data_IF_684486771272
#
_entry.id   IF_684486771272
#
_cell.length_a   1.000
_cell.length_b   1.000
_cell.length_c   1.000
_cell.angle_alpha   90.00
_cell.angle_beta   90.00
_cell.angle_gamma   90.00
#
_symmetry.space_group_name_H-M   'P 1'
#
loop_
_entity.id
_entity.type
_entity.pdbx_description
1 polymer ?
#
# COMPACT_ATOMS: atom_id res chain seq x y z
N UNK A 1 -16.81 24.71 27.93
CA UNK A 1 -15.62 26.01 27.77
C UNK A 1 -14.08 25.14 28.59
N UNK A 2 -13.93 24.83 29.76
CA UNK A 2 -12.87 24.47 30.05
C UNK A 2 -11.84 22.72 29.41
N UNK A 3 -13.17 22.11 29.13
CA UNK A 3 -12.39 21.14 28.27
C UNK A 3 -12.16 21.33 26.80
N UNK A 4 -12.41 22.11 26.55
CA UNK A 4 -12.11 22.89 24.80
C UNK A 4 -10.92 23.93 24.71
N UNK A 5 -10.71 24.60 26.15
CA UNK A 5 -8.95 25.40 26.36
C UNK A 5 -8.13 24.39 26.43
N UNK A 6 -8.59 23.31 27.40
CA UNK A 6 -7.13 22.30 28.02
C UNK A 6 -7.04 21.18 26.79
N UNK A 7 -7.56 20.71 25.81
CA UNK A 7 -7.45 20.32 24.72
C UNK A 7 -6.92 21.09 23.56
N UNK A 8 -7.16 22.79 23.50
CA UNK A 8 -6.13 23.50 22.75
C UNK A 8 -4.80 24.03 23.63
N UNK A 9 -4.51 24.10 24.40
CA UNK A 9 -3.73 24.28 25.13
C UNK A 9 -2.47 22.78 25.64
N UNK A 10 -3.29 21.59 25.40
CA UNK A 10 -2.51 20.61 24.50
C UNK A 10 -2.36 20.14 23.59
N UNK A 11 -3.27 20.74 22.48
CA UNK A 11 -2.87 21.49 21.00
C UNK A 11 -1.35 22.35 20.91
N UNK A 12 -0.94 23.08 21.04
CA UNK A 12 -0.05 24.36 21.49
C UNK A 12 1.22 23.85 22.17
N UNK A 13 1.39 22.44 23.03
CA UNK A 13 1.91 21.77 23.74
C UNK A 13 2.60 20.99 22.70
N UNK A 14 2.31 20.13 21.53
CA UNK A 14 3.04 19.30 21.16
C UNK A 14 3.43 19.72 19.13
N UNK A 15 2.44 20.78 18.52
CA UNK A 15 2.83 20.90 17.33
C UNK A 15 3.27 22.80 17.73
N UNK A 16 4.85 22.92 17.53
CA UNK A 16 5.17 24.39 17.73
C UNK A 16 4.84 25.21 16.33
N UNK A 17 3.90 26.24 17.12
CA UNK A 17 3.60 27.54 15.84
C UNK A 17 5.00 27.84 14.82
N UNK A 18 5.73 27.86 15.38
CA UNK A 18 6.98 28.03 14.37
C UNK A 18 7.54 27.22 13.24
N UNK A 19 6.91 26.45 13.49
CA UNK A 19 6.84 25.10 12.28
C UNK A 19 6.70 25.90 10.98
N UNK A 20 7.56 25.75 9.91
CA UNK A 20 7.43 26.00 8.71
C UNK A 20 6.21 25.00 7.60
N UNK A 21 5.37 25.59 6.74
CA UNK A 21 4.61 24.98 5.87
C UNK A 21 5.17 23.59 5.14
N UNK A 22 6.36 23.75 5.21
CA UNK A 22 7.22 22.58 4.66
C UNK A 22 7.74 21.56 5.81
N UNK A 23 8.12 22.05 6.87
CA UNK A 23 8.01 21.11 8.01
C UNK A 23 7.12 20.54 8.44
N UNK A 24 5.54 21.16 8.69
CA UNK A 24 4.14 20.63 8.42
C UNK A 24 3.80 19.67 7.69
N UNK A 25 4.39 19.43 6.57
CA UNK A 25 3.94 18.70 5.34
C UNK A 25 4.84 17.49 5.57
N UNK A 26 6.59 17.29 5.65
CA UNK A 26 7.52 16.52 6.17
C UNK A 26 7.27 15.57 6.88
N UNK A 27 6.26 16.54 8.35
CA UNK A 27 5.89 15.46 9.97
C UNK A 27 4.76 15.09 8.94
N UNK A 28 4.23 15.50 8.60
CA UNK A 28 2.89 14.77 8.41
C UNK A 28 2.93 13.86 7.14
N UNK A 29 3.73 14.01 5.92
CA UNK A 29 4.39 12.71 5.06
C UNK A 29 4.96 11.34 5.98
N UNK A 30 5.58 11.93 7.29
CA UNK A 30 6.44 10.70 7.84
C UNK A 30 5.46 9.90 8.72
N UNK A 31 4.58 10.66 8.87
CA UNK A 31 3.18 10.16 9.76
C UNK A 31 2.20 9.28 8.84
N UNK A 32 2.30 8.98 7.74
CA UNK A 32 1.18 8.84 6.42
C UNK A 32 0.05 9.63 6.77
N UNK A 33 -0.01 11.16 6.56
CA UNK A 33 -1.13 11.95 6.88
C UNK A 33 -0.98 12.57 5.95
N UNK A 34 -2.17 13.38 5.46
CA UNK A 34 -2.66 14.19 4.16
C UNK A 34 -1.56 15.51 4.44
N UNK A 35 -1.13 15.67 3.24
CA UNK A 35 -0.29 16.95 3.26
C UNK A 35 -0.98 18.12 2.63
N UNK A 36 -2.51 17.71 1.72
CA UNK A 36 -3.25 19.20 1.56
C UNK A 36 -3.99 19.61 2.89
N UNK A 37 -4.62 21.01 2.01
CA UNK A 37 -4.98 21.75 3.34
C UNK A 37 -4.03 23.13 3.72
N UNK A 38 -4.58 23.98 4.50
CA UNK A 38 -3.90 25.13 5.26
C UNK A 38 -2.69 24.92 6.14
N UNK A 39 -1.85 24.98 6.18
CA UNK A 39 -0.94 25.50 7.63
C UNK A 39 -1.60 25.07 9.23
N UNK A 40 -2.70 25.65 9.32
CA UNK A 40 -3.63 25.21 10.61
C UNK A 40 -4.26 23.96 9.95
N UNK A 41 -4.35 23.71 9.14
CA UNK A 41 -5.17 22.01 8.79
C UNK A 41 -4.33 20.93 8.96
N UNK A 42 -3.25 21.08 8.39
CA UNK A 42 -1.77 20.44 8.31
C UNK A 42 -1.26 20.09 10.01
N UNK A 43 -1.39 21.25 10.70
CA UNK A 43 -1.02 21.14 11.93
C UNK A 43 -1.96 20.52 13.02
N UNK A 44 -3.51 20.49 12.69
CA UNK A 44 -4.40 20.24 13.71
C UNK A 44 -4.84 18.43 13.54
N UNK A 45 -4.39 17.87 11.97
CA UNK A 45 -4.32 16.71 11.62
C UNK A 45 -3.07 16.25 12.70
N UNK A 46 -1.69 16.86 12.62
CA UNK A 46 -0.72 16.05 13.32
C UNK A 46 -0.69 16.12 14.87
N UNK A 47 -1.84 17.65 15.25
CA UNK A 47 -1.51 16.94 17.11
C UNK A 47 -3.09 15.67 17.24
N UNK A 48 -3.93 15.80 15.94
CA UNK A 48 -4.99 14.73 16.48
C UNK A 48 -4.23 13.51 16.29
N UNK A 49 -3.55 13.07 15.10
CA UNK A 49 -2.82 12.01 15.28
C UNK A 49 -1.88 11.56 16.19
N UNK A 50 -1.30 13.05 17.27
CA UNK A 50 -0.43 12.95 18.54
C UNK A 50 -1.26 12.10 19.61
N UNK A 51 -2.54 12.87 19.43
CA UNK A 51 -3.41 12.80 20.50
C UNK A 51 -4.13 11.50 20.45
N UNK A 52 -3.78 10.38 19.34
CA UNK A 52 -4.92 9.28 19.17
C UNK A 52 -3.49 8.15 19.11
N UNK A 53 -2.32 8.18 19.05
CA UNK A 53 -1.13 7.43 19.13
C UNK A 53 -1.48 6.43 20.11
N UNK A 54 -1.43 5.27 19.48
CA UNK A 54 -1.17 4.18 20.64
C UNK A 54 0.14 3.63 20.34
N UNK A 55 0.71 3.16 21.59
CA UNK A 55 2.05 3.00 21.24
C UNK A 55 1.54 1.43 20.60
N UNK A 56 3.08 1.28 19.41
CA UNK A 56 2.44 0.19 18.82
C UNK A 56 3.56 -1.44 19.61
N UNK A 57 2.12 -1.86 19.89
CA UNK A 57 2.11 -3.06 21.09
C UNK A 57 2.97 -3.79 20.63
N UNK A 58 4.45 -4.28 20.83
CA UNK A 58 5.26 -4.80 20.52
C UNK A 58 4.65 -6.36 21.02
N UNK A 59 5.18 -7.78 19.87
CA UNK A 59 4.89 -8.52 20.23
C UNK A 59 5.63 -9.39 21.56
N UNK A 60 4.85 -9.22 22.64
CA UNK A 60 4.80 -9.92 23.76
C UNK A 60 4.44 -11.12 23.84
N UNK A 61 5.41 -11.85 24.10
CA UNK A 61 5.08 -14.04 24.42
C UNK A 61 3.57 -14.51 24.77
N UNK A 62 3.11 -13.03 25.63
CA UNK A 62 2.17 -13.83 26.46
C UNK A 62 0.97 -13.33 26.78
N UNK A 63 0.57 -11.90 25.69
CA UNK A 63 -0.77 -11.68 25.20
C UNK A 63 -1.27 -11.25 23.68
N UNK A 64 -2.32 -11.67 23.61
CA UNK A 64 -3.22 -11.21 22.31
C UNK A 64 -3.09 -10.07 21.53
N UNK A 65 -2.41 -8.93 22.43
CA UNK A 65 -2.69 -7.24 21.98
C UNK A 65 -1.78 -6.83 20.86
N UNK A 66 -1.08 -7.72 20.35
CA UNK A 66 -0.33 -7.66 19.04
C UNK A 66 -0.88 -6.89 17.77
N UNK A 67 -0.53 -5.56 17.13
CA UNK A 67 -1.22 -5.68 16.33
C UNK A 67 -0.97 -6.55 14.71
N UNK A 68 -1.89 -7.03 14.40
CA UNK A 68 -2.00 -7.58 13.34
C UNK A 68 -2.43 -6.93 12.24
N UNK A 69 -1.39 -6.65 11.17
CA UNK A 69 -1.51 -5.83 10.35
C UNK A 69 -1.96 -6.38 8.90
N UNK A 70 -2.80 -6.50 8.19
CA UNK A 70 -3.11 -7.37 7.03
C UNK A 70 -3.19 -5.93 5.94
N UNK A 71 -2.28 -5.99 4.67
CA UNK A 71 -2.23 -4.93 3.84
C UNK A 71 -2.57 -5.89 2.54
N UNK A 72 -3.31 -4.86 1.40
CA UNK A 72 -4.15 -5.55 0.42
C UNK A 72 -3.87 -4.39 -0.39
N UNK A 73 -3.22 -5.34 -1.35
CA UNK A 73 -2.99 -4.53 -2.66
C UNK A 73 -4.06 -4.95 -3.90
N UNK A 74 -5.42 -4.30 -3.77
CA UNK A 74 -6.19 -4.53 -4.55
C UNK A 74 -6.08 -4.96 -6.45
N UNK A 75 -6.78 -6.08 -6.81
CA UNK A 75 -6.91 -6.46 -8.21
C UNK A 75 -7.70 -7.54 -8.58
N UNK A 76 -8.30 -7.63 -9.54
CA UNK A 76 -9.43 -9.00 -9.56
C UNK A 76 -8.57 -9.86 -9.92
N UNK A 77 -7.60 -9.98 -10.41
CA UNK A 77 -6.50 -11.09 -11.05
C UNK A 77 -4.64 -11.20 -10.61
N UNK A 78 -4.73 -10.19 -9.77
CA UNK A 78 -3.67 -9.75 -9.33
C UNK A 78 -3.86 -9.55 -7.66
N UNK A 79 -4.29 -9.43 -7.26
CA UNK A 79 -4.70 -9.34 -5.45
C UNK A 79 -3.51 -9.55 -4.74
N UNK A 80 -2.70 -9.00 -3.83
CA UNK A 80 -1.63 -9.32 -3.30
C UNK A 80 -2.00 -9.13 -1.83
N UNK A 81 -2.00 -9.90 -1.05
CA UNK A 81 -1.85 -9.37 0.52
C UNK A 81 -0.38 -9.84 0.96
N UNK A 82 0.07 -9.25 2.25
CA UNK A 82 0.85 -9.47 3.39
C UNK A 82 0.09 -9.51 4.96
N UNK A 83 0.84 -10.27 5.66
CA UNK A 83 -0.14 -10.15 7.05
C UNK A 83 1.33 -9.90 8.06
N UNK A 84 1.56 -8.81 8.59
CA UNK A 84 2.69 -8.74 9.35
C UNK A 84 2.06 -8.80 10.92
N UNK A 85 3.04 -8.47 11.75
CA UNK A 85 3.00 -8.23 13.30
C UNK A 85 4.60 -7.14 13.40
N UNK A 86 4.37 -6.43 14.29
CA UNK A 86 5.84 -5.35 15.09
C UNK A 86 6.87 -6.76 15.07
N UNK A 87 8.06 -6.82 14.80
CA UNK A 87 9.20 -7.59 15.69
C UNK A 87 9.12 -6.68 16.11
N UNK A 88 9.83 -6.85 18.01
CA UNK A 88 10.34 -5.69 18.46
C UNK A 88 11.51 -5.51 18.44
N UNK A 89 12.32 -4.34 19.10
CA UNK A 89 13.48 -4.17 18.41
C UNK A 89 14.38 -5.21 19.75
N UNK A 90 14.92 -6.00 18.49
CA UNK A 90 16.14 -6.32 19.43
C UNK A 90 17.09 -5.58 19.68
N UNK A 91 17.60 -5.86 20.78
CA UNK A 91 18.50 -5.30 22.22
C UNK A 91 20.08 -5.89 21.48
N UNK A 92 19.87 -6.00 20.12
CA UNK A 92 21.23 -6.10 19.76
C UNK A 92 22.63 -4.68 20.46
N UNK A 93 22.42 -5.13 21.69
CA UNK A 93 24.05 -4.34 22.22
C UNK A 93 24.92 -4.32 21.39
N UNK A 94 24.79 -2.43 20.98
CA UNK A 94 26.45 -2.11 20.17
C UNK A 94 26.36 -0.69 20.64
N UNK A 95 26.90 -0.63 22.10
CA UNK A 95 27.04 0.64 22.48
C UNK A 95 26.48 2.05 22.67
N UNK A 96 27.18 2.48 23.73
CA UNK A 96 26.02 4.45 23.80
C UNK A 96 26.13 4.63 23.11
N UNK A 97 25.41 4.60 21.39
CA UNK A 97 25.04 5.97 20.67
C UNK A 97 23.79 5.21 19.94
N UNK A 98 23.16 6.13 19.71
CA UNK A 98 21.47 5.52 18.66
C UNK A 98 21.44 4.55 17.82
N UNK A 99 20.13 3.79 18.79
CA UNK A 99 19.24 2.99 18.14
C UNK A 99 19.49 3.31 16.69
N UNK A 100 19.55 2.32 15.93
CA UNK A 100 19.32 2.20 14.32
C UNK A 100 17.81 2.33 14.13
N UNK A 101 16.78 1.50 15.08
CA UNK A 101 15.73 1.43 14.88
C UNK A 101 14.92 3.12 15.05
N UNK A 102 15.44 3.93 15.66
CA UNK A 102 14.77 5.39 15.65
C UNK A 102 14.94 6.54 14.26
N UNK A 103 15.39 6.07 13.28
CA UNK A 103 15.40 6.59 11.79
C UNK A 103 14.18 6.89 11.49
N UNK A 104 13.27 8.48 10.94
CA UNK A 104 12.43 8.43 10.52
C UNK A 104 12.00 7.57 9.26
N UNK A 105 12.57 7.33 8.86
CA UNK A 105 12.56 6.36 7.55
C UNK A 105 13.47 5.18 7.56
N UNK A 106 13.86 5.22 8.49
CA UNK A 106 14.21 3.09 8.45
C UNK A 106 13.08 2.24 8.43
N UNK A 107 13.33 1.01 7.54
CA UNK A 107 12.79 -0.29 7.69
C UNK A 107 12.16 -0.49 9.20
N UNK A 108 10.76 -0.75 9.53
CA UNK A 108 10.64 -1.50 11.08
C UNK A 108 10.93 -3.19 10.60
N UNK A 109 11.30 -3.53 11.49
CA UNK A 109 11.48 -4.89 11.93
C UNK A 109 9.96 -5.85 12.03
N UNK A 110 9.73 -6.69 11.27
CA UNK A 110 8.34 -6.92 11.10
C UNK A 110 8.32 -8.87 11.31
N UNK A 111 7.62 -9.42 11.71
CA UNK A 111 7.29 -10.67 11.42
C UNK A 111 6.00 -11.14 10.16
N UNK A 112 6.87 -11.75 9.22
CA UNK A 112 5.95 -11.94 8.15
C UNK A 112 5.13 -13.17 8.16
N UNK A 113 4.04 -13.23 7.99
CA UNK A 113 2.85 -14.42 8.66
C UNK A 113 2.31 -15.08 7.32
N UNK A 114 1.69 -14.04 6.29
CA UNK A 114 1.62 -14.34 4.96
C UNK A 114 1.90 -13.59 4.29
N UNK A 115 2.14 -14.15 3.05
CA UNK A 115 2.70 -13.61 1.85
C UNK A 115 1.68 -14.41 0.75
N UNK A 116 0.92 -13.59 -0.26
CA UNK A 116 0.21 -14.28 -1.16
C UNK A 116 -0.38 -13.44 -2.02
N UNK A 117 -0.43 -14.02 -3.40
CA UNK A 117 -1.29 -13.71 -4.41
C UNK A 117 -2.37 -14.25 -4.96
N UNK A 118 -3.59 -13.61 -5.26
CA UNK A 118 -5.00 -13.84 -5.34
C UNK A 118 -5.46 -13.88 -6.73
N UNK A 119 -5.69 -14.80 -7.86
CA UNK A 119 -7.03 -14.52 -8.89
C UNK A 119 -8.01 -14.87 -8.67
N UNK A 120 -8.85 -13.70 -8.11
CA UNK A 120 -10.34 -13.71 -7.68
C UNK A 120 -11.47 -13.84 -8.70
N UNK A 121 -10.87 -13.96 -9.70
CA UNK A 121 -12.12 -14.33 -10.95
C UNK A 121 -11.84 -15.49 -11.83
N UNK A 122 -10.51 -16.11 -11.43
CA UNK A 122 -10.20 -17.68 -11.62
C UNK A 122 -11.15 -18.49 -10.96
N UNK A 123 -10.83 -17.80 -9.39
CA UNK A 123 -11.37 -18.87 -8.37
C UNK A 123 -12.82 -18.66 -8.43
N UNK A 124 -13.43 -17.99 -8.52
CA UNK A 124 -15.00 -18.16 -8.89
C UNK A 124 -15.43 -19.02 -9.42
N UNK A 125 -16.63 -19.60 -8.90
CA UNK A 125 -17.59 -21.06 -9.89
C UNK A 125 -18.52 -20.74 -10.71
N UNK A 126 -18.43 -19.24 -10.57
CA UNK A 126 -19.06 -18.93 -12.12
C UNK A 126 -18.19 -18.16 -13.07
N UNK A 127 -17.26 -18.32 -13.26
CA UNK A 127 -16.44 -17.95 -14.23
C UNK A 127 -16.53 -18.40 -15.75
N UNK A 128 -17.78 -19.90 -15.90
CA UNK A 128 -17.78 -20.62 -17.05
C UNK A 128 -18.94 -19.93 -17.71
N UNK A 129 -19.25 -18.70 -17.29
CA UNK A 129 -20.86 -18.11 -18.01
C UNK A 129 -20.38 -16.66 -18.45
N UNK A 130 -20.13 -16.28 -19.71
CA UNK A 130 -20.32 -15.55 -20.24
C UNK A 130 -20.58 -13.91 -19.53
N UNK A 131 -19.30 -12.88 -19.35
CA UNK A 131 -19.38 -11.64 -19.16
C UNK A 131 -19.98 -11.79 -17.67
N UNK A 132 -20.48 -12.55 -16.46
CA UNK A 132 -21.07 -12.28 -15.18
C UNK A 132 -19.70 -12.24 -14.14
N UNK A 133 -18.89 -12.44 -14.45
CA UNK A 133 -18.21 -12.80 -13.34
C UNK A 133 -17.71 -11.24 -12.52
N UNK A 134 -18.26 -10.33 -13.48
CA UNK A 134 -17.78 -8.48 -13.14
C UNK A 134 -18.92 -7.60 -12.47
N UNK A 135 -20.23 -9.14 -12.59
CA UNK A 135 -21.30 -8.20 -12.10
C UNK A 135 -21.78 -8.04 -10.61
N UNK A 136 -22.03 -6.70 -10.12
CA UNK A 136 -22.46 -6.74 -8.96
C UNK A 136 -22.59 -7.85 -8.24
N UNK A 137 -23.54 -8.33 -8.56
CA UNK A 137 -24.32 -9.92 -7.71
C UNK A 137 -22.80 -11.23 -7.72
N UNK A 138 -22.44 -11.54 -8.59
CA UNK A 138 -20.62 -11.70 -8.77
C UNK A 138 -19.52 -11.34 -7.50
N UNK A 139 -19.41 -9.98 -8.08
CA UNK A 139 -18.48 -9.81 -7.28
C UNK A 139 -18.69 -9.50 -6.16
N UNK A 140 -19.84 -9.12 -5.52
CA UNK A 140 -20.43 -9.23 -3.89
C UNK A 140 -20.55 -10.49 -3.30
N UNK A 141 -20.53 -11.52 -3.92
CA UNK A 141 -20.34 -13.43 -3.08
C UNK A 141 -18.89 -13.29 -2.83
N UNK A 142 -17.74 -13.08 -4.28
CA UNK A 142 -16.29 -12.95 -4.01
C UNK A 142 -15.98 -12.10 -2.89
N UNK A 143 -16.36 -10.79 -3.04
CA UNK A 143 -16.00 -10.19 -1.58
C UNK A 143 -16.15 -10.71 -0.28
N UNK A 144 -17.17 -10.89 0.03
CA UNK A 144 -17.97 -12.45 1.34
C UNK A 144 -16.96 -13.37 1.23
N UNK A 145 -16.82 -14.46 0.65
CA UNK A 145 -16.29 -15.26 0.34
C UNK A 145 -14.57 -15.19 0.34
N UNK A 146 -14.26 -14.15 0.26
CA UNK A 146 -12.50 -13.90 0.04
C UNK A 146 -12.31 -13.04 1.08
N UNK A 147 -13.07 -12.29 1.96
CA UNK A 147 -13.28 -11.98 3.40
C UNK A 147 -12.74 -12.86 4.51
N UNK A 148 -14.37 -13.69 4.21
CA UNK A 148 -14.57 -14.66 5.89
C UNK A 148 -13.59 -15.81 5.28
N UNK A 149 -13.52 -16.02 4.15
CA UNK A 149 -12.71 -17.49 4.13
C UNK A 149 -11.33 -17.23 3.63
N UNK A 150 -10.67 -16.04 3.83
CA UNK A 150 -9.05 -16.37 3.89
C UNK A 150 -9.16 -15.07 4.35
N UNK A 151 -9.51 -13.95 4.42
CA UNK A 151 -8.84 -12.73 5.22
C UNK A 151 -8.82 -12.74 6.73
N UNK A 152 -10.44 -12.95 6.97
CA UNK A 152 -10.33 -13.32 8.66
C UNK A 152 -9.93 -14.31 9.51
N UNK A 153 -9.68 -15.23 8.83
CA UNK A 153 -9.23 -16.81 9.50
C UNK A 153 -7.82 -16.47 9.49
N UNK A 154 -6.84 -15.08 9.24
CA UNK A 154 -5.74 -14.90 9.57
C UNK A 154 -5.69 -13.92 10.64
N UNK A 155 -7.11 -13.74 11.17
CA UNK A 155 -6.91 -12.93 12.17
C UNK A 155 -6.36 -11.47 12.46
N UNK A 156 -6.58 -10.56 11.56
CA UNK A 156 -6.04 -9.13 11.31
C UNK A 156 -7.21 -8.31 12.52
N UNK A 157 -6.21 -7.35 12.83
CA UNK A 157 -6.23 -6.29 13.49
C UNK A 157 -6.61 -4.87 13.00
N UNK A 158 -5.98 -4.79 11.91
CA UNK A 158 -5.60 -3.81 11.28
C UNK A 158 -6.02 -4.04 9.76
N UNK A 159 -6.50 -3.87 8.76
CA UNK A 159 -6.91 -4.41 7.21
C UNK A 159 -6.34 -3.21 6.10
N UNK A 160 -5.11 -2.74 5.87
CA UNK A 160 -4.87 -1.97 5.06
C UNK A 160 -5.05 -2.17 3.78
N UNK A 161 -5.91 -1.32 2.77
CA UNK A 161 -6.62 -1.39 1.24
C UNK A 161 -5.68 -0.30 0.97
N UNK A 162 -5.22 -0.92 -0.27
CA UNK A 162 -4.75 0.80 -1.39
C UNK A 162 -6.26 1.38 -1.89
N UNK A 163 -6.03 2.42 -2.24
CA UNK A 163 -7.17 3.14 -2.68
C UNK A 163 -6.94 3.08 -4.42
N UNK A 164 -8.07 2.37 -5.03
CA UNK A 164 -7.71 3.02 -6.20
C UNK A 164 -7.82 3.83 -6.78
N UNK A 165 -6.67 4.72 -8.02
CA UNK A 165 -6.82 6.10 -8.29
C UNK A 165 -7.74 6.09 -9.02
N UNK A 166 -8.46 6.89 -9.45
CA UNK A 166 -9.61 7.37 -10.19
C UNK A 166 -8.45 7.91 -11.91
N UNK A 167 -8.88 7.32 -12.85
CA UNK A 167 -8.48 7.74 -14.24
C UNK A 167 -9.28 8.35 -14.82
N UNK A 168 -9.28 10.23 -15.22
CA UNK A 168 -10.65 10.23 -16.30
C UNK A 168 -9.90 10.55 -17.51
N UNK A 169 -8.68 10.21 -18.11
CA UNK A 169 -7.77 10.52 -19.65
C UNK A 169 -7.38 9.08 -20.23
N UNK A 170 -8.35 7.93 -19.72
CA UNK A 170 -7.74 6.37 -20.70
C UNK A 170 -7.98 6.01 -21.06
N UNK A 171 -8.30 5.04 -21.75
CA UNK A 171 -8.43 4.31 -23.07
C UNK A 171 -9.80 3.46 -22.07
N UNK A 172 -10.55 3.20 -22.70
CA UNK A 172 -12.03 2.46 -22.59
C UNK A 172 -11.84 1.19 -20.98
N UNK A 173 -11.16 0.12 -22.26
CA UNK A 173 -10.42 -0.80 -21.04
C UNK A 173 -10.09 -0.60 -19.85
N UNK A 174 -9.14 0.54 -19.57
CA UNK A 174 -8.88 0.48 -18.31
C UNK A 174 -9.74 1.83 -17.66
N UNK A 175 -10.77 2.31 -18.18
CA UNK A 175 -11.86 2.88 -17.16
C UNK A 175 -12.37 1.68 -16.47
N UNK A 176 -13.07 0.67 -17.85
CA UNK A 176 -13.71 -0.73 -17.03
C UNK A 176 -12.65 -1.36 -15.84
N UNK A 177 -11.72 -1.10 -16.38
CA UNK A 177 -10.91 -2.26 -15.06
C UNK A 177 -10.93 -1.39 -13.75
N UNK A 178 -10.71 -0.59 -14.13
CA UNK A 178 -10.80 0.70 -12.27
C UNK A 178 -12.21 0.54 -11.71
N UNK A 179 -13.02 0.74 -12.70
CA UNK A 179 -14.89 0.56 -12.16
C UNK A 179 -14.41 -0.86 -11.44
N UNK A 180 -14.52 -1.85 -11.71
CA UNK A 180 -14.57 -2.68 -11.09
C UNK A 180 -13.62 -3.48 -9.86
N UNK A 181 -12.18 -2.95 -10.36
CA UNK A 181 -11.67 -2.57 -8.62
C UNK A 181 -12.50 -1.93 -7.86
N UNK A 182 -12.62 -0.32 -7.96
CA UNK A 182 -13.33 -0.01 -7.22
C UNK A 182 -14.97 -0.53 -6.57
N UNK A 183 -15.08 -1.25 -7.56
CA UNK A 183 -16.63 -1.94 -7.20
C UNK A 183 -16.10 -3.24 -6.46
N UNK A 184 -15.10 -3.77 -6.20
CA UNK A 184 -14.60 -4.60 -5.29
C UNK A 184 -14.01 -4.00 -3.74
N UNK A 185 -13.09 -3.30 -4.08
CA UNK A 185 -12.78 -1.92 -3.07
C UNK A 185 -13.77 -1.69 -2.33
N UNK A 186 -15.25 -0.97 -2.90
CA UNK A 186 -16.09 -0.65 -2.12
C UNK A 186 -17.06 -1.89 -0.90
N UNK A 187 -17.20 -3.32 -2.14
CA UNK A 187 -17.73 -4.49 -1.54
C UNK A 187 -16.77 -4.73 0.00
N UNK A 188 -15.62 -4.74 -0.18
CA UNK A 188 -14.48 -5.03 0.73
C UNK A 188 -15.00 -4.83 2.29
N UNK A 189 -14.79 -2.76 1.92
CA UNK A 189 -15.24 -2.15 2.74
C UNK A 189 -16.66 -2.60 3.47
N UNK A 190 -17.53 -2.47 2.48
CA UNK A 190 -18.93 -2.99 3.20
C UNK A 190 -19.13 -4.04 3.94
N UNK A 191 -18.64 -5.16 3.45
CA UNK A 191 -18.30 -6.59 3.76
C UNK A 191 -17.13 -6.30 5.68
N UNK A 192 -16.52 -5.77 5.60
CA UNK A 192 -15.63 -6.15 6.96
C UNK A 192 -16.33 -4.74 7.88
N UNK A 193 -17.19 -3.37 7.77
CA UNK A 193 -18.46 -2.40 8.41
C UNK A 193 -19.06 -3.50 8.64
N UNK A 194 -19.77 -4.15 8.01
CA UNK A 194 -21.33 -4.91 8.34
C UNK A 194 -20.48 -6.34 9.43
N UNK A 195 -19.40 -6.48 8.90
CA UNK A 195 -18.94 -7.60 9.91
C UNK A 195 -18.48 -7.19 11.80
N UNK A 196 -18.18 -5.72 11.72
CA UNK A 196 -17.49 -5.36 12.85
C UNK A 196 -18.91 -4.93 13.46
N UNK A 197 -19.85 -4.08 12.77
CA UNK A 197 -21.20 -3.44 13.50
C UNK A 197 -21.98 -4.83 13.94
N UNK A 198 -21.72 -6.12 13.28
CA UNK A 198 -22.40 -7.61 13.78
C UNK A 198 -21.85 -7.58 15.02
N UNK A 199 -20.60 -7.62 15.33
CA UNK A 199 -19.84 -8.28 16.29
C UNK A 199 -18.86 -9.36 15.84
N UNK A 200 -18.96 -9.87 14.59
CA UNK A 200 -18.07 -10.76 14.04
C UNK A 200 -16.45 -10.47 14.18
N UNK A 201 -16.09 -9.32 13.95
CA UNK A 201 -15.03 -8.70 13.94
C UNK A 201 -14.90 -6.75 14.86
N UNK A 202 -13.59 -7.30 15.26
CA UNK A 202 -13.93 -5.66 16.21
C UNK A 202 -12.40 -5.21 15.72
N UNK A 203 -11.80 -5.34 14.64
CA UNK A 203 -10.72 -4.57 13.70
C UNK A 203 -10.99 -3.17 13.59
N UNK A 204 -10.19 -2.85 12.43
CA UNK A 204 -10.26 -1.29 11.34
C UNK A 204 -9.72 -1.28 10.50
N UNK A 205 -10.73 -1.35 8.99
CA UNK A 205 -9.98 -0.62 8.18
C UNK A 205 -9.86 0.72 7.54
N UNK A 206 -8.36 0.57 6.88
CA UNK A 206 -7.60 1.46 6.62
C UNK A 206 -7.52 1.80 5.61
N UNK A 207 -7.94 3.01 4.57
CA UNK A 207 -7.64 3.42 2.94
C UNK A 207 -6.77 3.73 2.73
N UNK A 208 -5.02 3.46 2.41
CA UNK A 208 -4.45 3.87 2.29
C UNK A 208 -4.59 4.76 0.90
N UNK A 209 -3.80 6.34 1.00
CA UNK A 209 -3.47 6.88 -0.61
C UNK A 209 -2.24 6.28 -1.32
N UNK A 210 -2.34 5.68 -2.55
CA UNK A 210 -1.53 5.42 -3.19
C UNK A 210 -0.20 6.44 -3.26
N UNK A 211 -0.48 7.43 -3.22
CA UNK A 211 1.10 8.62 -3.05
C UNK A 211 1.95 8.74 -1.51
N UNK A 212 1.55 7.64 -0.86
CA UNK A 212 2.20 7.91 0.49
C UNK A 212 3.08 6.55 0.55
N UNK A 213 2.58 5.63 0.69
CA UNK A 213 3.65 4.37 1.11
C UNK A 213 5.22 3.90 -0.44
N UNK A 214 4.41 4.43 -1.55
CA UNK A 214 6.05 4.10 -2.24
C UNK A 214 6.91 5.53 -2.52
N UNK A 215 6.59 6.74 -2.60
CA UNK A 215 6.98 7.88 -2.55
C UNK A 215 8.03 7.69 -0.86
N UNK A 216 7.57 7.62 0.65
CA UNK A 216 8.05 7.35 1.71
C UNK A 216 9.02 6.55 1.52
N UNK A 217 9.40 5.19 0.90
CA UNK A 217 10.57 4.77 0.70
C UNK A 217 12.16 4.86 -0.19
N UNK A 218 10.95 5.56 -1.04
CA UNK A 218 11.96 6.61 -2.24
C UNK A 218 12.79 7.81 -2.02
N UNK A 219 12.35 7.95 -0.96
CA UNK A 219 12.95 9.34 -0.15
C UNK A 219 12.42 10.72 -1.00
N UNK A 220 11.16 10.82 -1.76
CA UNK A 220 10.95 11.50 -2.05
C UNK A 220 9.58 12.43 -1.44
N UNK A 221 10.66 13.32 -1.04
CA UNK A 221 9.91 14.49 -0.10
C UNK A 221 8.64 14.63 -0.67
N UNK A 222 7.78 14.65 -0.22
CA UNK A 222 5.64 14.93 -0.96
C UNK A 222 5.65 16.14 -1.32
N UNK A 223 6.94 17.06 -1.87
CA UNK A 223 6.80 18.58 -2.20
C UNK A 223 6.24 19.10 -3.72
N UNK A 224 6.28 18.21 -4.12
CA UNK A 224 6.46 18.53 -5.88
C UNK A 224 5.58 17.71 -6.70
N UNK A 225 4.89 17.23 -6.15
CA UNK A 225 4.21 15.69 -7.34
C UNK A 225 2.72 16.43 -7.60
N UNK A 226 2.27 17.80 -6.89
CA UNK A 226 1.00 18.19 -7.23
C UNK A 226 0.30 19.80 -7.69
N UNK A 227 1.85 19.76 -8.37
CA UNK A 227 1.91 21.00 -9.27
C UNK A 227 2.01 20.94 -10.55
N UNK A 228 1.40 20.12 -11.23
CA UNK A 228 1.18 20.12 -13.05
C UNK A 228 -0.22 19.40 -13.17
N UNK A 229 -1.64 19.74 -12.98
CA UNK A 229 -2.48 19.75 -13.32
C UNK A 229 -3.48 20.57 -13.63
N UNK A 230 -2.92 21.74 -14.48
CA UNK A 230 -3.51 22.88 -15.11
C UNK A 230 -4.12 22.42 -16.51
N UNK A 231 -5.36 22.98 -15.93
CA UNK A 231 -6.60 22.55 -17.06
C UNK A 231 -5.78 24.01 -18.34
N UNK A 232 -5.39 23.26 -19.10
CA UNK A 232 -5.59 23.96 -20.34
C UNK A 232 -6.90 24.31 -21.32
N UNK A 233 -7.64 25.64 -20.51
CA UNK A 233 -8.50 26.27 -21.45
C UNK A 233 -8.64 26.09 -22.92
N UNK A 234 -9.14 24.88 -23.71
CA UNK A 234 -9.48 25.24 -25.06
C UNK A 234 -9.94 25.93 -25.51
N UNK A 235 -9.49 27.04 -26.18
CA UNK A 235 -10.30 28.19 -27.25
C UNK A 235 -10.72 26.85 -28.34
N UNK A 236 -12.01 27.71 -28.92
CA UNK A 236 -12.87 27.11 -29.66
C UNK A 236 -11.71 27.26 -31.25
N UNK A 237 -11.99 26.16 -31.85
CA UNK A 237 -12.10 26.35 -33.44
C UNK A 237 -12.33 25.30 -34.24
N UNK A 238 -13.67 25.46 -34.07
CA UNK A 238 -14.49 25.16 -35.51
C UNK A 238 -14.72 23.77 -36.42
N UNK A 239 -15.55 23.39 -36.19
CA UNK A 239 -16.43 21.86 -37.07
C UNK A 239 -15.63 22.12 -38.47
N UNK A 240 -15.20 20.62 -38.58
CA UNK A 240 -15.57 20.49 -40.01
C UNK A 240 -15.88 18.84 -40.26
N UNK A 241 -17.11 18.40 -41.00
CA UNK A 241 -17.66 17.45 -41.13
C UNK A 241 -16.89 16.37 -42.59
N UNK A 242 -17.02 14.90 -42.48
CA UNK A 242 -17.03 14.40 -43.49
C UNK A 242 -16.00 13.20 -42.84
N UNK A 243 -16.63 12.05 -43.30
CA UNK A 243 -17.15 10.93 -43.87
C UNK A 243 -16.41 9.40 -44.41
N UNK A 244 -16.60 8.33 -44.11
CA UNK A 244 -16.38 7.23 -44.39
C UNK A 244 -14.91 7.13 -45.18
N UNK A 245 -14.46 5.86 -44.25
CA UNK A 245 -13.93 4.05 -45.37
C UNK A 245 -12.39 3.71 -44.67
N UNK A 246 -12.86 2.82 -44.19
CA UNK A 246 -12.24 1.13 -43.78
C UNK A 246 -11.13 1.25 -44.96
N UNK A 247 -9.66 1.49 -44.19
CA UNK A 247 -8.34 0.51 -45.32
C UNK A 247 -7.05 0.44 -44.29
N UNK A 248 -7.30 -1.06 -44.25
CA UNK A 248 -5.86 -1.81 -43.87
C UNK A 248 -4.57 -1.07 -44.67
N UNK A 249 -3.68 -0.80 -44.23
CA UNK A 249 -2.26 -1.20 -44.59
C UNK A 249 -1.09 -1.52 -43.16
N UNK A 250 -0.05 -1.84 -43.14
CA UNK A 250 0.47 -3.26 -42.21
C UNK A 250 1.20 -2.47 -41.10
N UNK A 251 1.43 -3.32 -40.02
CA UNK A 251 2.13 -3.08 -39.12
C UNK A 251 3.93 -3.41 -39.60
N UNK A 252 4.44 -1.82 -39.79
CA UNK A 252 5.55 -2.07 -39.31
C UNK A 252 5.83 -1.88 -38.07
N UNK A 253 7.13 -2.83 -37.89
CA UNK A 253 7.39 -2.43 -36.01
C UNK A 253 8.46 -1.08 -36.02
N UNK A 254 7.77 -0.10 -35.78
CA UNK A 254 8.69 1.12 -35.38
C UNK A 254 9.25 0.67 -33.36
N UNK A 255 10.57 0.33 -33.52
CA UNK A 255 10.95 0.78 -32.24
C UNK A 255 10.83 1.81 -31.31
N UNK A 256 9.42 2.04 -30.98
CA UNK A 256 9.44 2.73 -30.11
C UNK A 256 10.21 3.65 -29.06
N UNK A 257 11.06 4.91 -29.12
CA UNK A 257 11.75 5.32 -28.05
C UNK A 257 10.56 5.84 -26.98
N UNK A 258 10.43 4.58 -25.83
CA UNK A 258 9.53 5.41 -24.64
C UNK A 258 10.07 6.82 -24.09
N UNK A 259 8.57 7.34 -24.22
CA UNK A 259 8.34 8.93 -23.45
C UNK A 259 8.80 8.81 -21.83
N UNK A 260 9.60 10.00 -21.47
CA UNK A 260 9.80 10.10 -20.33
C UNK A 260 9.31 9.55 -19.29
N UNK A 261 7.87 9.60 -19.23
CA UNK A 261 7.10 9.21 -18.65
C UNK A 261 6.85 7.77 -18.00
N UNK A 262 6.88 6.70 -19.01
CA UNK A 262 6.90 5.25 -19.17
C UNK A 262 8.51 5.19 -18.62
N UNK A 263 9.05 5.82 -18.97
CA UNK A 263 10.70 5.51 -18.14
C UNK A 263 10.81 5.30 -16.15
N UNK A 264 10.19 6.74 -16.21
CA UNK A 264 9.51 6.82 -14.63
C UNK A 264 8.96 6.07 -13.90
N UNK A 265 7.87 6.10 -14.77
CA UNK A 265 7.09 4.95 -13.81
C UNK A 265 7.99 3.13 -13.92
N UNK A 266 8.69 3.08 -15.08
CA UNK A 266 9.58 1.90 -14.82
C UNK A 266 10.74 1.60 -13.76
N UNK A 267 11.12 2.80 -13.90
CA UNK A 267 12.20 2.86 -12.35
C UNK A 267 11.44 3.01 -11.26
N UNK A 268 10.18 3.38 -11.19
CA UNK A 268 9.93 3.39 -9.76
C UNK A 268 9.43 2.17 -9.60
N UNK A 269 8.88 0.94 -10.45
CA UNK A 269 8.41 -0.17 -9.95
C UNK A 269 9.88 -1.04 -9.57
N UNK A 270 10.89 -0.93 -10.30
CA UNK A 270 12.17 -1.35 -10.47
C UNK A 270 12.82 -1.51 -9.01
N UNK A 271 12.75 0.02 -8.49
CA UNK A 271 12.95 0.55 -7.45
C UNK A 271 12.21 -0.16 -6.21
N UNK A 272 11.49 -0.14 -6.30
CA UNK A 272 10.69 -0.76 -4.87
C UNK A 272 10.81 -2.33 -5.09
N UNK A 273 11.22 -2.70 -6.29
CA UNK A 273 11.41 -4.15 -6.15
C UNK A 273 12.85 -4.92 -5.98
N UNK A 274 13.47 -3.45 -6.11
CA UNK A 274 15.18 -3.34 -5.30
C UNK A 274 15.28 -3.27 -4.02
N UNK A 275 14.26 -2.10 -3.46
CA UNK A 275 14.19 -1.81 -1.54
C UNK A 275 13.63 -3.23 -1.09
N UNK A 276 12.49 -4.09 -1.83
CA UNK A 276 12.12 -5.03 -0.64
C UNK A 276 13.20 -6.48 -1.08
N UNK A 277 13.50 -6.66 -2.66
CA UNK A 277 14.45 -7.56 -2.57
C UNK A 277 16.03 -7.46 -1.55
N UNK A 278 16.60 -6.12 -1.01
CA UNK A 278 17.52 -6.04 -0.49
C UNK A 278 17.32 -6.23 0.98
N UNK A 279 16.01 -5.71 1.29
CA UNK A 279 15.52 -6.07 3.03
C UNK A 279 15.76 -7.76 3.29
N UNK A 280 14.36 -8.36 1.72
CA UNK A 280 14.97 -9.94 2.40
C UNK A 280 16.18 -10.82 2.23
N UNK A 281 16.77 -9.84 1.48
CA UNK A 281 18.08 -10.66 1.37
C UNK A 281 18.49 -10.53 2.89
N UNK A 282 18.69 -9.27 3.25
CA UNK A 282 19.38 -8.88 4.63
C UNK A 282 18.99 -9.62 5.65
N UNK A 283 17.86 -10.44 5.62
CA UNK A 283 16.98 -11.78 6.81
C UNK A 283 17.00 -10.64 7.83
N UNK A 284 17.08 -9.74 8.38
CA UNK A 284 16.72 -9.66 10.04
C UNK A 284 16.00 -8.34 9.64
N UNK A 285 15.58 -7.86 8.40
CA UNK A 285 14.49 -6.60 9.01
C UNK A 285 12.84 -7.28 9.14
N UNK A 286 12.67 -8.52 7.70
CA UNK A 286 11.82 -8.97 7.32
C UNK A 286 11.87 -10.30 7.93
N UNK A 287 11.12 -11.13 9.21
CA UNK A 287 11.52 -12.66 9.80
C UNK A 287 10.28 -13.10 9.47
N UNK A 288 10.79 -14.42 8.30
CA UNK A 288 9.36 -15.11 8.30
C UNK A 288 8.79 -15.73 9.11
N UNK A 289 7.76 -16.28 9.53
CA UNK A 289 7.04 -17.15 10.11
C UNK A 289 6.65 -18.80 9.93
N UNK A 290 6.61 -19.07 8.81
CA UNK A 290 6.45 -19.92 8.39
C UNK A 290 7.14 -20.30 7.23
N UNK A 291 7.14 -22.11 6.10
CA UNK A 291 7.30 -22.50 4.95
C UNK A 291 6.93 -21.99 4.30
N UNK A 292 5.55 -21.67 4.06
CA UNK A 292 4.38 -20.56 3.08
C UNK A 292 5.36 -19.79 2.49
N UNK A 293 5.60 -18.44 3.58
CA UNK A 293 6.51 -17.22 3.42
C UNK A 293 7.64 -17.78 3.20
N UNK A 294 8.69 -18.96 3.28
CA UNK A 294 9.86 -18.95 3.06
C UNK A 294 9.73 -19.32 1.21
N UNK A 295 8.76 -20.12 0.87
CA UNK A 295 8.39 -20.48 -0.17
C UNK A 295 8.43 -19.34 -1.22
N UNK A 296 7.65 -18.32 -0.69
CA UNK A 296 6.80 -17.24 -1.38
C UNK A 296 8.28 -16.34 -1.45
N UNK A 297 8.75 -15.96 -0.70
CA UNK A 297 10.13 -15.39 -1.09
C UNK A 297 11.26 -15.78 -1.54
N UNK A 298 11.27 -16.95 -1.43
CA UNK A 298 12.52 -17.45 -2.46
C UNK A 298 12.03 -17.68 -4.06
N UNK A 299 10.28 -17.96 -3.96
CA UNK A 299 10.12 -17.22 -5.72
C UNK A 299 9.73 -16.04 -5.78
N UNK A 300 9.98 -15.12 -4.75
CA UNK A 300 10.23 -13.72 -5.23
C UNK A 300 11.44 -13.29 -5.39
N UNK A 301 12.20 -14.01 -4.85
CA UNK A 301 14.01 -13.92 -5.07
C UNK A 301 14.35 -14.28 -6.50
N UNK A 302 14.09 -15.65 -7.12
CA UNK A 302 14.35 -16.45 -8.50
C UNK A 302 13.64 -15.02 -9.36
N UNK A 303 12.42 -14.55 -8.73
CA UNK A 303 11.85 -13.48 -9.94
C UNK A 303 12.91 -12.70 -10.24
N UNK A 304 13.39 -11.93 -8.78
CA UNK A 304 13.67 -9.93 -8.34
C UNK A 304 15.35 -10.55 -9.42
N UNK A 305 16.27 -11.60 -9.36
CA UNK A 305 17.40 -11.72 -9.21
C UNK A 305 17.47 -12.05 -10.48
N UNK A 306 16.70 -11.96 -11.48
CA UNK A 306 16.28 -13.01 -12.70
C UNK A 306 16.92 -11.95 -13.99
N UNK A 307 17.68 -11.80 -14.69
CA UNK A 307 18.18 -11.29 -16.06
C UNK A 307 17.35 -11.15 -17.27
N UNK A 308 16.87 -9.94 -17.42
CA UNK A 308 16.13 -9.54 -18.48
C UNK A 308 16.61 -10.70 -19.99
N UNK A 309 15.45 -11.03 -20.28
CA UNK A 309 15.77 -12.29 -20.91
C UNK A 309 16.39 -13.59 -21.19
N UNK A 310 16.39 -14.16 -19.73
CA UNK A 310 16.60 -15.50 -19.31
C UNK A 310 15.13 -16.68 -19.89
N UNK A 311 15.17 -17.45 -20.06
CA UNK A 311 14.17 -18.37 -20.62
C UNK A 311 13.42 -18.56 -19.47
N UNK A 312 11.85 -18.64 -19.25
CA UNK A 312 11.09 -19.19 -17.83
C UNK A 312 11.54 -21.28 -17.60
N UNK A 313 11.83 -21.36 -16.41
CA UNK A 313 12.05 -22.59 -16.23
C UNK A 313 10.83 -23.50 -16.46
N UNK A 314 10.52 -24.67 -17.66
CA UNK A 314 9.44 -25.71 -17.54
C UNK A 314 8.93 -26.11 -16.28
N UNK A 315 8.16 -25.53 -15.12
CA UNK A 315 7.83 -26.12 -14.28
C UNK A 315 6.38 -27.56 -15.01
N UNK A 316 7.03 -28.81 -14.81
CA UNK A 316 6.34 -29.99 -14.72
C UNK A 316 5.17 -29.68 -14.17
N UNK A 317 3.59 -29.61 -14.64
CA UNK A 317 2.37 -29.35 -14.18
C UNK A 317 2.26 -31.09 -13.20
N UNK A 318 3.42 -30.86 -11.99
CA UNK A 318 2.35 -31.63 -10.70
C UNK A 318 0.89 -32.03 -10.39
N UNK A 319 -0.04 -32.60 -10.59
CA UNK A 319 -0.99 -32.74 -10.25
C UNK A 319 -1.14 -32.79 -8.87
N UNK A 320 -0.37 -31.91 -7.92
CA UNK A 320 -1.01 -32.22 -6.72
C UNK A 320 -1.19 -30.43 -6.16
N UNK A 321 -2.85 -30.46 -5.79
CA UNK A 321 -3.47 -29.50 -5.09
C UNK A 321 -2.61 -27.99 -4.69
N UNK A 322 -2.61 -26.84 -5.52
CA UNK A 322 -2.18 -25.42 -5.10
C UNK A 322 -2.26 -24.94 -6.41
N UNK A 323 -3.22 -23.72 -6.74
CA UNK A 323 -4.02 -22.74 -7.55
C UNK A 323 -2.86 -21.93 -7.62
N UNK A 324 -0.96 -22.09 -8.62
CA UNK A 324 -0.44 -20.95 -9.11
C UNK A 324 0.06 -21.29 -10.09
N UNK A 325 -0.61 -20.61 -11.32
CA UNK A 325 -0.07 -20.99 -12.88
C UNK A 325 1.10 -19.62 -12.52
N UNK A 326 2.22 -20.39 -12.30
CA UNK A 326 3.43 -19.29 -12.57
C UNK A 326 3.66 -18.16 -12.72
N UNK A 327 3.32 -16.94 -11.55
CA UNK A 327 3.05 -15.93 -11.11
C UNK A 327 3.63 -14.53 -12.23
N UNK A 328 3.52 -14.05 -12.97
CA UNK A 328 4.09 -13.56 -13.88
C UNK A 328 4.19 -11.46 -13.73
N UNK A 329 3.47 -11.52 -12.47
CA UNK A 329 3.83 -10.49 -11.80
C UNK A 329 4.18 -10.56 -10.53
N UNK A 330 4.99 -10.03 -10.05
CA UNK A 330 5.22 -9.75 -8.71
C UNK A 330 5.75 -8.56 -7.72
N UNK A 331 5.15 -7.21 -8.75
CA UNK A 331 5.35 -5.85 -8.32
C UNK A 331 4.11 -6.17 -7.32
N UNK A 332 2.71 -6.68 -7.85
CA UNK A 332 1.71 -5.95 -6.62
C UNK A 332 2.35 -7.32 -5.09
N UNK A 333 3.09 -8.20 -4.97
CA UNK A 333 3.39 -8.71 -4.51
C UNK A 333 4.31 -7.69 -2.87
N UNK A 334 5.58 -6.46 -4.11
CA UNK A 334 5.97 -5.75 -3.66
C UNK A 334 5.24 -4.50 -2.83
N UNK A 335 4.14 -4.32 -3.52
CA UNK A 335 3.44 -3.09 -3.42
C UNK A 335 2.32 -3.60 -1.98
N UNK A 336 1.90 -4.38 -2.05
CA UNK A 336 1.54 -5.22 -0.58
C UNK A 336 2.05 -5.17 0.32
N UNK A 337 3.58 -5.44 0.46
CA UNK A 337 4.02 -5.46 1.67
C UNK A 337 4.95 -3.98 2.11
N UNK A 338 5.05 -3.70 1.02
CA UNK A 338 5.70 -2.19 1.14
C UNK A 338 4.91 -1.06 1.70
N UNK A 339 3.30 -1.56 1.36
CA UNK A 339 2.65 -0.56 1.94
C UNK A 339 2.25 -1.17 3.62
N UNK A 340 2.33 -2.49 3.84
CA UNK A 340 2.19 -2.44 5.53
C UNK A 340 3.77 -1.81 6.46
N UNK A 341 4.55 -2.39 5.82
CA UNK A 341 5.75 -1.93 6.37
C UNK A 341 5.73 -0.16 6.83
N UNK A 342 5.23 0.26 5.51
CA UNK A 342 5.36 1.83 5.52
C UNK A 342 3.90 2.34 6.91
N UNK A 343 2.85 1.81 6.97
CA UNK A 343 1.82 2.13 7.75
C UNK A 343 2.40 1.57 9.26
N UNK A 344 3.11 0.76 9.74
CA UNK A 344 3.96 0.36 10.97
C UNK A 344 4.52 1.62 11.03
N UNK A 345 5.42 1.53 10.25
CA UNK A 345 6.69 2.82 10.45
C UNK A 345 5.94 4.22 10.31
N UNK A 346 4.44 4.74 10.05
CA UNK A 346 3.86 5.46 10.47
C UNK A 346 3.40 5.63 11.72
N UNK A 347 2.77 4.53 12.12
CA UNK A 347 2.28 4.53 13.58
C UNK A 347 3.90 4.73 14.49
N UNK A 348 4.91 4.22 14.03
CA UNK A 348 5.83 4.27 15.03
C UNK A 348 6.40 5.89 14.58
N UNK A 349 6.30 6.72 14.03
CA UNK A 349 6.51 7.70 13.82
C UNK A 349 5.37 8.93 14.37
N UNK A 350 4.46 8.60 14.33
CA UNK A 350 2.66 9.15 15.37
C UNK A 350 3.41 9.15 16.77
N UNK A 351 3.48 7.86 16.98
CA UNK A 351 4.02 7.69 18.31
C UNK A 351 5.15 8.59 19.53
N UNK A 352 5.65 8.92 18.60
CA UNK A 352 6.94 9.62 19.07
C UNK A 352 6.00 11.58 19.04
N UNK A 353 5.03 11.72 18.43
CA UNK A 353 4.61 13.16 18.66
C UNK A 353 3.97 13.53 19.88
N UNK A 354 4.81 13.19 20.93
CA UNK A 354 3.89 12.74 21.97
C UNK A 354 4.44 14.67 22.78
N UNK A 355 5.65 15.30 22.20
CA UNK A 355 6.38 16.25 22.78
C UNK A 355 7.09 17.17 21.69
N UNK A 356 7.33 18.60 21.70
CA UNK A 356 7.99 18.92 20.83
C UNK A 356 9.45 18.93 20.55
N UNK A 357 9.79 17.58 21.41
CA UNK A 357 11.13 16.57 21.05
C UNK A 357 10.93 15.83 20.05
N UNK A 358 10.27 15.17 20.17
CA UNK A 358 9.79 13.91 19.36
C UNK A 358 9.55 14.91 17.61
N UNK A 359 8.84 15.81 17.64
CA UNK A 359 8.81 16.35 16.41
C UNK A 359 9.85 16.79 16.01
N UNK A 360 10.89 17.53 16.85
CA UNK A 360 12.33 17.79 16.63
C UNK A 360 13.16 16.72 15.98
N UNK A 361 12.73 15.29 16.57
CA UNK A 361 13.58 14.53 15.99
C UNK A 361 13.10 14.06 14.64
N UNK A 362 12.08 13.80 14.13
CA UNK A 362 11.74 13.47 12.97
C UNK A 362 12.13 14.36 11.84
N UNK A 363 12.47 16.04 12.12
CA UNK A 363 12.41 16.84 11.39
C UNK A 363 14.29 16.77 11.25
N UNK A 364 14.74 15.99 12.52
CA UNK A 364 16.47 16.26 12.57
C UNK A 364 16.91 14.71 11.58
N UNK A 365 15.82 13.99 11.24
CA UNK A 365 16.30 12.96 10.48
C UNK A 365 15.74 12.47 8.96
#
# INVERSE_FOLDING_TARGET
MVAAAAAAVVRDTVVPSSLKLAQLKRVAFLCGLAMSGTKKDIAERISDAAASAAPVCQASHTTGDCPRILSVDLGLRNLAYSLLTPAGVTNSVSGPGITVSQIAGAPPQVHLHSWRRHDLVSASPSAGKNGDAFSPSALSATAVRFVRQTLLPLNPTHVLIERQRFRTHGAAPVQEWTLRVNTLEAMMHAVFHTLKECGHWDGEVVSVAPSRAAPFWLGSEGGNAEVVAQEVVAEQSTLSVDDDLEAHTPKEKAAGTRSTRQKAKLTMKKEKMDILGNWLEERDIILSQNKDVEAMIETYFQHWKRKPGARRPSVKKSNEVGEDGGIKKIDDLADSLLQGMAWIKWEENKSVLKDKEGITQLLSL
#
